data_IF_386002027757
#
_entry.id   IF_386002027757
#
_cell.length_a   1.000
_cell.length_b   1.000
_cell.length_c   1.000
_cell.angle_alpha   90.00
_cell.angle_beta   90.00
_cell.angle_gamma   90.00
#
_symmetry.space_group_name_H-M   'P 1'
#
loop_
_entity.id
_entity.type
_entity.pdbx_description
1 polymer ?
#
# COMPACT_ATOMS: atom_id res chain seq x y z
N UNK A 1 13.82 -9.85 0.47
CA UNK A 1 12.54 -9.42 0.49
C UNK A 1 13.06 -7.69 0.54
N UNK A 2 12.33 -6.66 -0.18
CA UNK A 2 12.62 -5.42 -0.72
C UNK A 2 12.06 -4.51 -0.36
N UNK A 3 10.92 -4.44 0.97
CA UNK A 3 9.79 -3.32 1.30
C UNK A 3 9.92 -3.44 2.47
N UNK A 4 10.01 -2.13 2.86
CA UNK A 4 10.18 -1.48 4.40
C UNK A 4 8.44 -1.23 4.28
N UNK A 5 8.25 -1.55 5.44
CA UNK A 5 6.65 -1.17 6.07
C UNK A 5 6.99 0.22 7.03
N UNK A 6 6.07 1.09 7.10
CA UNK A 6 6.23 1.93 8.39
C UNK A 6 4.72 2.29 8.53
N UNK A 7 3.80 2.43 9.92
CA UNK A 7 2.75 2.49 10.27
C UNK A 7 2.69 3.78 10.63
N UNK A 8 2.01 4.25 9.97
CA UNK A 8 1.84 5.86 10.12
C UNK A 8 0.56 5.66 11.13
N UNK A 9 -0.63 4.77 10.95
CA UNK A 9 -1.47 4.88 11.79
C UNK A 9 -1.73 3.04 12.26
N UNK A 10 -2.22 3.08 13.40
CA UNK A 10 -2.61 1.38 13.70
C UNK A 10 -4.26 1.21 13.24
N UNK A 11 -4.64 0.07 12.67
CA UNK A 11 -5.57 -0.29 12.14
C UNK A 11 -6.09 -1.20 13.62
N UNK A 12 -6.86 -2.22 13.51
CA UNK A 12 -7.50 -2.70 14.54
C UNK A 12 -6.99 -3.64 15.11
N UNK A 13 -6.36 -4.19 14.18
CA UNK A 13 -4.92 -5.55 14.61
C UNK A 13 -5.32 -6.71 15.07
N UNK A 14 -6.80 -6.56 14.62
CA UNK A 14 -7.91 -8.14 14.53
C UNK A 14 -8.07 -8.71 13.13
N UNK A 15 -8.36 -7.45 12.46
CA UNK A 15 -8.84 -8.12 10.65
C UNK A 15 -7.67 -7.75 10.03
N UNK A 16 -6.99 -9.02 9.69
CA UNK A 16 -5.88 -9.04 8.71
C UNK A 16 -6.72 -9.66 7.21
N UNK A 17 -6.10 -9.07 6.00
CA UNK A 17 -6.84 -9.77 4.98
C UNK A 17 -5.79 -10.86 4.74
N UNK A 18 -6.25 -11.83 4.13
CA UNK A 18 -5.70 -13.04 3.80
C UNK A 18 -5.60 -13.30 2.42
N UNK A 19 -4.76 -14.08 1.94
CA UNK A 19 -4.67 -14.49 0.81
C UNK A 19 -6.16 -14.95 0.00
N UNK A 20 -6.33 -14.38 -1.20
CA UNK A 20 -8.00 -14.12 -1.99
C UNK A 20 -9.01 -13.67 -1.46
N UNK A 21 -8.79 -12.48 -0.34
CA UNK A 21 -9.97 -11.58 -0.12
C UNK A 21 -9.74 -10.45 -0.70
N UNK A 22 -10.78 -9.75 -0.68
CA UNK A 22 -11.40 -8.78 -1.47
C UNK A 22 -10.99 -7.87 -0.33
N UNK A 23 -10.05 -6.67 -0.54
CA UNK A 23 -9.62 -5.36 -0.07
C UNK A 23 -9.72 -4.47 -1.03
N UNK A 24 -9.97 -3.31 0.07
CA UNK A 24 -10.37 -2.07 -0.23
C UNK A 24 -9.37 -1.21 -0.30
N UNK A 25 -8.71 -0.12 -0.84
CA UNK A 25 -7.07 0.54 -0.01
C UNK A 25 -7.39 1.80 -0.92
N UNK A 26 -7.15 2.71 0.22
CA UNK A 26 -6.69 4.12 -0.38
C UNK A 26 -5.00 3.96 -0.68
N UNK A 27 -4.92 4.80 -1.69
CA UNK A 27 -3.07 4.76 -1.68
C UNK A 27 -2.82 6.05 -2.41
N UNK A 28 -1.81 6.45 -2.16
CA UNK A 28 -0.96 7.09 -3.37
C UNK A 28 0.58 7.12 -3.75
N UNK A 29 0.69 6.71 -4.87
CA UNK A 29 2.40 6.11 -5.54
C UNK A 29 2.48 7.42 -5.68
N UNK A 30 3.35 8.00 -4.95
CA UNK A 30 5.11 8.40 -5.47
C UNK A 30 6.55 7.97 -5.87
N UNK A 31 7.27 8.66 -6.70
CA UNK A 31 8.39 8.12 -7.30
C UNK A 31 9.27 8.31 -5.95
N UNK A 32 10.08 7.67 -5.46
CA UNK A 32 11.45 7.59 -4.45
C UNK A 32 11.91 9.09 -5.20
N UNK A 33 12.14 10.22 -4.02
CA UNK A 33 13.07 10.93 -3.81
C UNK A 33 14.06 11.24 -2.86
N UNK A 34 15.23 10.72 -2.63
CA UNK A 34 15.99 11.12 -1.60
C UNK A 34 15.98 12.95 -0.98
N UNK A 35 15.91 13.53 -2.04
CA UNK A 35 15.74 14.92 -1.34
C UNK A 35 14.47 15.04 -0.22
N UNK A 36 13.58 14.25 -0.76
CA UNK A 36 11.90 14.57 0.03
C UNK A 36 12.11 13.74 1.53
N UNK A 37 13.20 13.32 2.72
CA UNK A 37 12.84 13.16 3.81
C UNK A 37 11.95 13.59 4.70
N UNK A 38 11.35 14.91 4.41
CA UNK A 38 10.68 15.33 4.79
C UNK A 38 9.17 14.69 4.34
N UNK A 39 8.99 14.09 3.63
CA UNK A 39 7.83 13.30 3.12
C UNK A 39 7.69 12.26 2.95
N UNK A 40 8.74 11.06 3.34
CA UNK A 40 8.91 9.98 3.44
C UNK A 40 9.42 9.61 2.05
N UNK A 41 10.48 10.30 1.45
CA UNK A 41 10.91 10.28 0.47
C UNK A 41 9.94 10.47 -1.03
N UNK A 42 8.95 11.01 -0.82
CA UNK A 42 7.54 10.66 -2.06
C UNK A 42 8.05 12.31 -2.48
N UNK A 43 8.73 11.98 -3.65
CA UNK A 43 8.68 12.94 -4.63
C UNK A 43 7.48 12.87 -5.54
N UNK A 44 7.65 12.67 -7.06
CA UNK A 44 6.53 12.87 -8.03
C UNK A 44 5.39 12.23 -7.74
N UNK A 45 4.53 12.23 -7.48
CA UNK A 45 3.16 11.56 -7.43
C UNK A 45 2.64 10.94 -8.90
N UNK A 46 2.22 9.79 -9.30
CA UNK A 46 2.38 9.05 -10.55
C UNK A 46 0.79 8.70 -10.81
N UNK A 47 0.12 8.24 -8.94
CA UNK A 47 -1.60 7.70 -9.27
C UNK A 47 -1.75 7.80 -8.17
N UNK A 48 -2.70 7.94 -7.72
CA UNK A 48 -3.79 8.29 -6.41
C UNK A 48 -4.64 7.53 -6.69
N UNK A 49 -5.73 7.22 -5.78
CA UNK A 49 -6.86 6.10 -5.18
C UNK A 49 -7.91 7.37 -5.28
N UNK A 50 -7.22 8.66 -4.90
CA UNK A 50 -8.06 9.85 -4.54
C UNK A 50 -8.92 10.40 -5.70
N UNK A 51 -8.35 10.49 -7.19
CA UNK A 51 -8.87 11.13 -7.99
C UNK A 51 -9.59 9.84 -8.72
N UNK A 52 -9.46 8.35 -8.75
CA UNK A 52 -10.24 7.29 -9.29
C UNK A 52 -11.18 6.97 -8.47
N UNK A 53 -11.20 6.74 -6.92
CA UNK A 53 -12.15 6.22 -5.91
C UNK A 53 -11.47 4.93 -5.65
N UNK A 54 -12.58 4.57 -4.79
CA UNK A 54 -11.69 3.29 -4.08
C UNK A 54 -11.06 2.45 -4.75
N UNK A 55 -9.65 1.80 -4.42
CA UNK A 55 -9.44 0.67 -4.75
C UNK A 55 -9.61 -0.43 -4.49
N UNK A 56 -10.36 -1.42 -5.47
CA UNK A 56 -10.63 -2.73 -5.09
C UNK A 56 -9.88 -3.49 -5.80
N UNK A 57 -9.44 -4.51 -4.71
CA UNK A 57 -8.86 -5.72 -5.67
C UNK A 57 -8.52 -6.93 -4.58
N UNK A 58 -8.19 -8.22 -4.87
CA UNK A 58 -7.51 -9.37 -4.86
C UNK A 58 -6.55 -9.22 -4.28
N UNK A 59 -6.20 -9.59 -2.82
CA UNK A 59 -4.81 -9.86 -2.36
C UNK A 59 -4.25 -11.15 -2.48
N UNK A 60 -2.73 -11.26 -2.77
CA UNK A 60 -2.55 -12.96 -2.41
C UNK A 60 -2.50 -14.03 -3.51
N UNK A 61 -3.47 -12.77 -4.62
CA UNK A 61 -2.92 -14.14 -5.98
C UNK A 61 -2.49 -13.71 -7.13
N UNK A 62 -1.59 -12.81 -6.88
CA UNK A 62 -0.58 -12.37 -7.79
C UNK A 62 -1.03 -11.36 -8.93
N UNK A 63 -2.46 -10.47 -8.84
CA UNK A 63 -2.68 -9.55 -9.06
C UNK A 63 -2.38 -7.98 -8.97
N UNK A 64 -1.76 -7.85 -7.76
CA UNK A 64 -1.01 -7.05 -7.40
C UNK A 64 0.55 -7.08 -7.64
N UNK A 65 1.06 -5.34 -7.10
CA UNK A 65 3.15 -6.03 -6.51
C UNK A 65 2.80 -6.97 -5.57
N UNK A 66 4.12 -7.65 -5.89
CA UNK A 66 4.26 -8.77 -4.83
C UNK A 66 4.75 -7.47 -3.12
N UNK A 67 4.94 -6.16 -3.04
CA UNK A 67 4.86 -5.35 -2.46
C UNK A 67 3.50 -4.89 -1.74
N UNK A 68 2.82 -4.69 -2.10
CA UNK A 68 1.35 -4.34 -1.70
C UNK A 68 0.96 -5.73 -0.72
N UNK A 69 1.25 -7.40 -1.65
CA UNK A 69 0.98 -8.24 -1.07
C UNK A 69 1.37 -8.73 0.24
N UNK A 70 3.19 -8.36 0.28
CA UNK A 70 3.65 -8.37 1.64
C UNK A 70 3.37 -7.33 2.56
N UNK A 71 2.46 -5.81 2.39
CA UNK A 71 2.00 -5.07 3.87
C UNK A 71 1.19 -5.80 4.15
N UNK A 72 0.23 -6.13 3.32
CA UNK A 72 -1.44 -6.43 3.80
C UNK A 72 -1.65 -7.71 4.75
N UNK A 73 -0.99 -8.78 4.32
CA UNK A 73 -0.55 -9.96 4.77
C UNK A 73 -0.35 -10.23 6.35
N UNK A 74 0.51 -9.28 7.03
CA UNK A 74 0.96 -9.20 8.12
C UNK A 74 0.31 -8.16 9.11
N UNK A 75 -0.85 -7.62 8.74
CA UNK A 75 -1.16 -7.19 9.88
C UNK A 75 -2.62 -6.83 10.30
#
# INVERSE_FOLDING_TARGET
MGVTKTVLKAGNGVDKPNTGDDVVIDYTGCLYDPAAADKHYMGDEFDSSKDRGEFKTTIGIGKVIRGICAISIFE
#
